data_IF_477278969645
#
_entry.id   IF_477278969645
#
_cell.length_a   1.000
_cell.length_b   1.000
_cell.length_c   1.000
_cell.angle_alpha   90.00
_cell.angle_beta   90.00
_cell.angle_gamma   90.00
#
_symmetry.space_group_name_H-M   'P 1'
#
loop_
_entity.id
_entity.type
_entity.pdbx_description
1 polymer ?
#
# COMPACT_ATOMS: atom_id res chain seq x y z
N UNK A 1 9.32 -12.31 40.57
CA UNK A 1 8.33 -12.21 39.50
C UNK A 1 9.20 -11.83 38.12
N UNK A 2 9.30 -12.76 37.76
CA UNK A 2 10.13 -13.03 36.22
C UNK A 2 8.28 -13.04 35.22
N UNK A 3 7.84 -11.63 34.60
CA UNK A 3 6.85 -11.90 33.90
C UNK A 3 7.28 -12.34 32.56
N UNK A 4 7.03 -13.57 32.32
CA UNK A 4 7.52 -14.25 30.65
C UNK A 4 6.76 -13.20 29.71
N UNK A 5 7.68 -12.75 28.77
CA UNK A 5 7.29 -11.59 27.77
C UNK A 5 6.81 -12.75 26.99
N UNK A 6 5.28 -12.75 26.24
CA UNK A 6 5.06 -13.63 25.45
C UNK A 6 5.42 -13.08 23.92
N UNK A 7 5.53 -14.47 23.61
CA UNK A 7 5.87 -14.16 21.84
C UNK A 7 5.00 -13.09 21.04
N UNK A 8 5.31 -12.51 19.94
CA UNK A 8 4.58 -11.86 19.52
C UNK A 8 3.69 -12.51 18.37
N UNK A 9 3.39 -13.74 18.22
CA UNK A 9 2.46 -14.52 17.79
C UNK A 9 1.55 -14.90 18.90
N UNK A 10 2.20 -15.32 20.01
CA UNK A 10 1.17 -15.37 21.25
C UNK A 10 0.04 -14.13 22.01
N UNK A 11 0.54 -13.11 21.38
CA UNK A 11 0.45 -11.67 21.59
C UNK A 11 -1.00 -11.36 20.56
N UNK A 12 -0.71 -11.59 19.29
CA UNK A 12 -1.46 -11.84 18.27
C UNK A 12 -2.60 -12.73 18.60
N UNK A 13 -2.49 -14.04 18.70
CA UNK A 13 -3.45 -15.07 18.94
C UNK A 13 -4.74 -14.36 20.14
N UNK A 14 -3.90 -13.86 21.23
CA UNK A 14 -4.48 -13.63 21.85
C UNK A 14 -5.82 -12.20 21.86
N UNK A 15 -4.75 -11.29 20.92
CA UNK A 15 -6.01 -10.34 20.40
C UNK A 15 -6.94 -10.35 19.00
N UNK A 16 -6.91 -11.61 18.23
CA UNK A 16 -8.17 -12.27 17.60
C UNK A 16 -8.69 -13.41 18.34
N UNK A 17 -8.43 -13.75 19.52
CA UNK A 17 -9.37 -14.29 20.30
C UNK A 17 -10.46 -13.32 20.88
N UNK A 18 -9.82 -12.07 21.77
CA UNK A 18 -10.66 -10.94 21.86
C UNK A 18 -11.39 -10.07 21.74
N UNK A 19 -10.74 -10.26 20.31
CA UNK A 19 -11.32 -9.23 19.15
C UNK A 19 -11.43 -9.91 17.62
N UNK A 20 -12.60 -10.83 17.81
CA UNK A 20 -12.04 -11.29 16.26
C UNK A 20 -12.48 -10.51 15.07
N UNK A 21 -12.87 -9.21 14.95
CA UNK A 21 -12.90 -8.46 14.08
C UNK A 21 -12.04 -7.35 13.90
N UNK A 22 -10.78 -7.33 14.56
CA UNK A 22 -9.64 -6.57 15.02
C UNK A 22 -9.07 -7.05 13.58
N UNK A 23 -8.61 -5.63 12.44
CA UNK A 23 -7.73 -5.65 11.55
C UNK A 23 -6.28 -5.48 11.72
N UNK A 24 -5.40 -6.26 11.30
CA UNK A 24 -4.31 -6.85 11.45
C UNK A 24 -3.29 -5.59 11.61
N UNK A 25 -3.63 -4.54 10.96
CA UNK A 25 -3.34 -2.70 11.00
C UNK A 25 -3.31 -2.41 12.06
N UNK A 26 -4.72 -2.96 12.92
CA UNK A 26 -5.28 -2.15 14.08
C UNK A 26 -4.07 -3.02 15.58
N UNK A 27 -4.05 -4.20 15.55
CA UNK A 27 -3.76 -4.95 15.80
C UNK A 27 -1.74 -4.77 16.12
N UNK A 28 -1.30 -4.67 14.75
CA UNK A 28 0.18 -4.41 15.02
C UNK A 28 0.57 -3.23 15.74
N UNK A 29 -0.57 -1.95 15.23
CA UNK A 29 -0.23 -0.67 15.83
C UNK A 29 -0.31 -0.38 17.65
N UNK A 30 -1.16 -1.43 17.96
CA UNK A 30 -1.54 -1.95 19.22
C UNK A 30 -0.44 -1.95 19.72
N UNK A 31 0.89 -3.41 19.02
CA UNK A 31 1.89 -4.37 19.36
C UNK A 31 2.53 -3.59 19.10
N UNK A 32 2.77 -2.27 18.75
CA UNK A 32 4.29 -1.33 18.30
C UNK A 32 4.91 -2.18 17.48
N UNK A 33 4.37 -3.11 16.45
CA UNK A 33 5.17 -3.34 15.35
C UNK A 33 4.84 -2.99 13.90
N UNK A 34 5.45 -3.24 12.64
CA UNK A 34 4.54 -3.18 11.46
C UNK A 34 3.39 -4.23 10.90
N UNK A 35 3.00 -3.88 10.20
CA UNK A 35 1.88 -5.05 9.81
C UNK A 35 2.14 -6.02 9.12
N UNK A 36 3.84 -6.15 8.39
CA UNK A 36 4.26 -7.03 7.68
C UNK A 36 5.01 -7.87 8.74
N UNK A 37 5.23 -6.98 9.78
CA UNK A 37 6.21 -8.34 10.95
C UNK A 37 4.65 -9.17 11.83
N UNK A 38 4.08 -8.43 11.93
CA UNK A 38 2.89 -9.26 12.45
C UNK A 38 2.51 -10.50 11.72
N UNK A 39 2.22 -10.04 10.58
CA UNK A 39 1.68 -10.94 9.48
C UNK A 39 2.68 -12.13 9.16
N UNK A 40 4.12 -11.81 9.15
CA UNK A 40 5.03 -12.99 9.39
C UNK A 40 5.02 -14.30 10.51
N UNK A 41 4.10 -13.58 11.56
CA UNK A 41 4.44 -14.68 12.49
C UNK A 41 3.36 -15.87 12.29
N UNK A 42 2.45 -15.75 11.09
CA UNK A 42 1.61 -16.93 10.35
C UNK A 42 2.14 -17.91 9.33
N UNK A 43 3.90 -17.28 9.10
CA UNK A 43 4.40 -18.16 8.46
C UNK A 43 4.16 -19.57 8.97
N UNK A 44 4.26 -20.83 7.90
CA UNK A 44 3.94 -22.01 8.25
C UNK A 44 2.91 -22.33 8.86
N UNK A 45 1.51 -21.98 8.99
CA UNK A 45 0.53 -22.12 8.96
C UNK A 45 -0.43 -21.56 7.89
N UNK A 46 -0.61 -20.14 7.95
CA UNK A 46 -2.05 -19.47 7.04
C UNK A 46 -1.00 -18.46 5.90
N UNK A 47 0.22 -18.41 5.92
CA UNK A 47 0.62 -17.58 5.32
C UNK A 47 2.14 -18.52 4.65
N UNK A 48 2.54 -18.11 3.58
CA UNK A 48 3.60 -17.95 2.66
C UNK A 48 4.86 -17.55 2.55
N UNK A 49 6.14 -17.15 2.56
CA UNK A 49 6.88 -15.91 2.26
C UNK A 49 6.63 -16.22 0.80
N UNK A 50 6.96 -14.57 -0.20
CA UNK A 50 7.17 -15.20 -1.00
C UNK A 50 8.55 -14.22 -1.47
N UNK A 51 9.22 -14.62 -2.73
CA UNK A 51 10.00 -14.20 -3.46
C UNK A 51 10.06 -13.23 -4.59
N UNK A 52 10.62 -12.97 -5.38
CA UNK A 52 11.25 -12.72 -6.61
C UNK A 52 11.27 -11.29 -7.33
N UNK A 53 11.15 -11.10 -8.57
CA UNK A 53 10.56 -10.08 -9.11
C UNK A 53 9.00 -9.68 -9.64
N UNK A 54 8.51 -8.59 -8.44
CA UNK A 54 7.55 -8.10 -8.02
C UNK A 54 6.54 -7.37 -9.60
N UNK A 55 7.57 -6.65 -10.27
CA UNK A 55 7.12 -6.99 -11.75
C UNK A 55 6.91 -7.92 -12.77
N UNK A 56 7.23 -9.11 -12.60
CA UNK A 56 7.09 -10.19 -13.17
C UNK A 56 5.81 -10.75 -12.76
N UNK A 57 5.98 -10.64 -11.39
CA UNK A 57 4.16 -11.05 -10.63
C UNK A 57 3.20 -10.07 -11.35
N UNK A 58 3.19 -9.07 -11.01
CA UNK A 58 2.04 -8.21 -11.20
C UNK A 58 2.13 -8.67 -12.69
N UNK A 59 1.98 -8.35 -13.55
CA UNK A 59 1.93 -9.03 -14.98
C UNK A 59 1.34 -10.50 -15.04
N UNK A 60 1.86 -11.65 -13.99
CA UNK A 60 1.56 -12.53 -13.98
C UNK A 60 -0.34 -12.89 -13.46
N UNK A 61 -0.35 -11.65 -12.09
CA UNK A 61 -1.75 -12.24 -11.94
C UNK A 61 -2.94 -11.25 -12.57
N UNK A 62 -3.10 -11.64 -14.32
CA UNK A 62 -3.82 -11.65 -14.83
C UNK A 62 -3.79 -12.84 -15.06
N UNK A 63 -3.45 -13.89 -14.80
CA UNK A 63 -3.81 -15.41 -14.90
C UNK A 63 -4.79 -15.77 -13.48
N UNK A 64 -4.90 -14.88 -12.54
CA UNK A 64 -6.11 -14.87 -11.61
C UNK A 64 -7.68 -14.49 -11.97
N UNK A 65 -7.29 -13.89 -13.17
CA UNK A 65 -8.81 -13.49 -13.92
C UNK A 65 -9.56 -12.22 -12.78
N UNK A 66 -10.75 -12.66 -12.28
CA UNK A 66 -11.36 -10.88 -11.90
C UNK A 66 -10.81 -10.93 -9.93
N UNK A 67 -10.11 -10.23 -9.43
CA UNK A 67 -9.90 -9.64 -8.52
C UNK A 67 -9.99 -8.95 -7.67
N UNK A 68 -9.83 -8.75 -6.27
CA UNK A 68 -10.14 -7.23 -5.82
C UNK A 68 -8.94 -6.76 -5.13
N UNK A 69 -8.90 -5.67 -5.91
CA UNK A 69 -7.46 -4.65 -5.39
C UNK A 69 -7.51 -3.36 -4.52
N UNK A 70 -7.12 -3.92 -2.79
CA UNK A 70 -7.26 -2.74 -2.17
C UNK A 70 -5.71 -2.05 -2.22
N UNK A 71 -5.88 -0.86 -2.13
CA UNK A 71 -5.08 0.04 -1.55
C UNK A 71 -5.49 0.70 -0.43
N UNK A 72 -4.60 1.27 0.57
CA UNK A 72 -4.96 2.59 1.72
C UNK A 72 -3.83 3.22 1.68
N UNK A 73 -4.16 4.47 2.58
CA UNK A 73 -3.34 5.00 3.53
C UNK A 73 -4.10 5.57 5.04
N UNK A 74 -3.98 5.75 5.67
CA UNK A 74 -4.26 6.03 6.81
C UNK A 74 -5.97 6.65 7.38
N UNK A 75 -6.13 7.06 5.80
CA UNK A 75 -7.19 7.93 6.25
C UNK A 75 -9.11 7.67 5.43
N UNK A 76 -8.15 6.34 4.65
CA UNK A 76 -8.85 6.37 3.17
C UNK A 76 -8.70 4.55 2.97
N UNK A 77 -9.35 3.67 2.67
CA UNK A 77 -9.33 2.35 1.86
C UNK A 77 -10.15 2.65 0.20
N UNK A 78 -9.70 2.25 -0.38
CA UNK A 78 -9.84 1.73 -1.73
C UNK A 78 -9.78 0.20 -1.83
N UNK A 79 -11.15 -0.04 -2.63
CA UNK A 79 -11.42 -1.43 -2.89
C UNK A 79 -11.78 -1.35 -4.13
N UNK A 80 -11.56 -1.98 -5.15
CA UNK A 80 -11.71 -2.19 -7.21
C UNK A 80 -11.82 -3.81 -7.10
N UNK A 81 -12.77 -4.26 -7.70
CA UNK A 81 -12.62 -5.49 -8.59
C UNK A 81 -12.61 -5.20 -10.05
N UNK A 82 -11.51 -6.13 -10.36
CA UNK A 82 -11.36 -5.94 -11.93
C UNK A 82 -10.08 -6.60 -12.23
N UNK A 83 -9.52 -6.75 -13.35
CA UNK A 83 -8.75 -7.87 -13.74
C UNK A 83 -7.58 -7.13 -13.82
N UNK A 84 -6.32 -7.90 -13.66
CA UNK A 84 -4.85 -7.10 -13.79
C UNK A 84 -4.33 -7.19 -15.28
N UNK A 85 -4.66 -6.39 -15.71
CA UNK A 85 -4.07 -6.59 -17.43
C UNK A 85 -3.62 -4.88 -17.69
N UNK A 86 -2.60 -5.03 -18.79
CA UNK A 86 -2.18 -3.67 -19.48
C UNK A 86 -1.47 -3.27 -18.04
N UNK A 87 -0.58 -4.39 -18.01
CA UNK A 87 0.92 -3.88 -16.95
C UNK A 87 1.83 -3.54 -17.66
N UNK A 88 2.44 -2.04 -17.86
CA UNK A 88 3.58 -2.07 -18.27
C UNK A 88 4.32 -1.13 -16.85
N UNK A 89 5.53 -1.23 -17.40
CA UNK A 89 6.50 -0.98 -16.11
C UNK A 89 7.57 0.06 -17.60
N UNK A 90 8.14 1.37 -16.82
CA UNK A 90 8.91 2.32 -17.31
C UNK A 90 10.23 2.07 -16.08
N UNK A 91 11.46 1.69 -16.27
CA UNK A 91 12.15 1.92 -14.96
C UNK A 91 11.72 1.01 -14.00
N UNK A 92 11.46 1.65 -12.51
CA UNK A 92 10.99 1.46 -11.17
C UNK A 92 9.33 1.62 -11.22
N UNK A 93 8.87 2.41 -12.41
CA UNK A 93 7.23 2.86 -11.95
C UNK A 93 6.44 1.78 -13.27
N UNK A 94 5.78 1.76 -12.74
CA UNK A 94 4.79 0.66 -13.85
C UNK A 94 3.24 1.24 -13.55
N UNK A 95 2.66 0.92 -14.11
CA UNK A 95 0.80 1.25 -14.77
C UNK A 95 0.12 0.51 -14.80
N UNK A 96 -0.73 -0.03 -14.60
CA UNK A 96 -2.13 -1.02 -15.01
C UNK A 96 -2.88 0.10 -15.31
N UNK A 97 -3.56 0.22 -16.49
CA UNK A 97 -4.93 1.30 -17.01
C UNK A 97 -5.88 0.08 -17.43
N UNK A 98 -6.29 -0.14 -17.04
CA UNK A 98 -8.43 -0.77 -17.76
C UNK A 98 -9.24 -0.01 -16.98
N UNK A 99 -10.57 -0.45 -17.41
CA UNK A 99 -11.45 0.52 -16.73
C UNK A 99 -11.86 0.18 -15.88
N UNK A 100 -11.02 -1.43 -14.81
CA UNK A 100 -11.72 -1.19 -13.63
C UNK A 100 -10.37 -1.20 -12.90
N UNK A 101 -9.12 -1.68 -13.32
CA UNK A 101 -7.53 -1.54 -12.56
C UNK A 101 -7.09 -0.40 -13.04
N UNK A 102 -7.03 1.02 -12.59
CA UNK A 102 -6.02 1.83 -12.78
C UNK A 102 -5.19 2.15 -11.51
N UNK A 103 -3.98 1.10 -11.72
CA UNK A 103 -2.66 1.68 -10.79
C UNK A 103 -1.56 2.44 -11.37
N UNK A 104 -0.87 3.39 -10.24
CA UNK A 104 0.34 4.25 -10.55
C UNK A 104 1.41 3.01 -9.21
N UNK A 105 2.08 2.27 -9.45
CA UNK A 105 3.04 1.12 -9.48
C UNK A 105 4.44 1.86 -8.95
N UNK A 106 5.01 1.95 -7.88
CA UNK A 106 6.35 2.73 -7.66
C UNK A 106 7.24 1.79 -6.97
N UNK A 107 8.10 0.96 -7.62
CA UNK A 107 8.02 -0.56 -7.49
C UNK A 107 9.36 -0.27 -6.41
N UNK A 108 9.89 1.00 -6.55
CA UNK A 108 11.27 1.32 -5.19
C UNK A 108 11.48 1.27 -4.38
N UNK A 109 9.65 1.34 -3.93
CA UNK A 109 9.70 1.17 -2.14
C UNK A 109 8.85 -0.08 -1.99
N UNK A 110 8.18 -1.28 -2.59
CA UNK A 110 8.35 -2.19 -2.31
C UNK A 110 9.55 -3.17 -1.86
N UNK A 111 8.80 -4.21 -0.46
CA UNK A 111 9.74 -4.67 0.40
C UNK A 111 9.44 -6.10 0.03
N UNK A 112 8.57 -6.65 0.93
CA UNK A 112 8.16 -7.71 0.68
C UNK A 112 6.98 -8.35 0.16
N UNK A 113 6.84 -9.80 0.05
CA UNK A 113 5.68 -9.95 -0.54
C UNK A 113 5.19 -11.63 -0.07
N UNK A 114 3.58 -11.43 0.39
CA UNK A 114 3.20 -12.70 1.05
C UNK A 114 2.07 -13.57 0.42
N UNK A 115 2.05 -14.87 0.26
CA UNK A 115 0.50 -15.24 -0.02
C UNK A 115 0.10 -15.97 1.62
N UNK A 116 -1.36 -15.63 1.16
CA UNK A 116 -1.62 -15.97 2.51
C UNK A 116 -3.84 -16.32 2.68
N UNK A 117 -3.52 -17.10 3.09
CA UNK A 117 -4.50 -17.70 3.41
C UNK A 117 -5.83 -18.04 4.53
N UNK A 118 -6.41 -16.73 4.83
CA UNK A 118 -7.38 -16.81 6.07
C UNK A 118 -8.68 -16.68 6.12
N UNK A 119 -9.29 -18.12 6.22
CA UNK A 119 -10.22 -19.06 6.42
C UNK A 119 -10.90 -18.79 4.78
N UNK A 120 -9.91 -19.70 4.00
CA UNK A 120 -10.05 -19.43 2.85
C UNK A 120 -10.27 -18.23 1.42
N UNK A 121 -9.80 -17.68 2.69
CA UNK A 121 -10.02 -16.20 1.87
C UNK A 121 -8.39 -15.93 1.48
N UNK A 122 -7.92 -16.12 0.06
CA UNK A 122 -7.14 -16.42 -0.88
C UNK A 122 -6.38 -14.46 -1.52
N UNK A 123 -5.00 -14.49 -0.29
CA UNK A 123 -4.74 -13.12 -0.72
C UNK A 123 -3.55 -12.89 -1.38
N UNK A 124 -2.43 -11.91 -1.82
CA UNK A 124 -1.22 -11.75 -2.18
C UNK A 124 -1.20 -10.60 -1.38
N UNK A 125 -0.12 -10.32 -0.57
CA UNK A 125 -0.43 -9.21 0.38
C UNK A 125 1.41 -8.57 0.45
N UNK A 126 1.31 -7.32 0.21
CA UNK A 126 2.77 -6.38 -0.18
C UNK A 126 2.46 -5.09 0.61
N UNK A 127 4.69 -5.04 0.81
CA UNK A 127 4.49 -4.07 1.81
C UNK A 127 5.71 -3.74 1.78
N UNK A 128 5.83 -1.99 2.28
CA UNK A 128 7.64 -1.47 2.15
C UNK A 128 8.50 -1.85 2.09
N UNK A 129 9.42 -1.32 2.50
CA UNK A 129 10.64 -1.61 3.13
C UNK A 129 10.09 -1.26 4.59
N UNK A 130 9.66 -0.23 5.23
CA UNK A 130 9.05 -0.16 6.92
C UNK A 130 8.24 -1.27 7.45
N UNK A 131 7.80 -2.28 6.59
CA UNK A 131 6.35 -2.96 6.41
C UNK A 131 4.98 -2.86 6.65
N UNK A 132 4.94 -1.28 6.13
CA UNK A 132 3.43 -0.58 5.80
C UNK A 132 2.97 -2.07 4.55
N UNK A 133 1.59 -1.66 4.81
CA UNK A 133 0.60 -2.42 3.43
C UNK A 133 0.91 -1.66 2.48
N UNK A 134 1.34 -2.12 1.33
CA UNK A 134 1.55 -0.85 -0.09
C UNK A 134 0.42 -1.45 -0.47
N UNK A 135 -0.05 -2.56 -0.83
CA UNK A 135 -0.86 -3.13 -1.91
C UNK A 135 -1.13 -5.06 -1.51
N UNK A 136 -2.66 -4.94 -2.17
CA UNK A 136 -3.29 -6.09 -1.99
C UNK A 136 -4.16 -6.84 -2.61
N UNK A 137 -3.92 -8.26 -3.21
CA UNK A 137 -4.87 -8.45 -4.02
C UNK A 137 -5.56 -9.95 -3.45
N UNK A 138 -7.02 -9.66 -3.54
CA UNK A 138 -8.18 -10.86 -3.02
C UNK A 138 -8.46 -11.69 -4.27
N UNK A 139 -8.69 -13.08 -4.46
CA UNK A 139 -9.41 -13.56 -4.99
C UNK A 139 -10.97 -13.11 -4.34
N UNK A 140 -11.52 -13.61 -5.52
CA UNK A 140 -12.87 -13.36 -5.65
C UNK A 140 -13.81 -14.89 -5.79
N UNK A 141 -15.06 -14.51 -6.03
CA UNK A 141 -15.73 -16.15 -6.30
C UNK A 141 -14.90 -16.36 -7.82
N UNK A 142 -15.32 -15.27 -8.51
CA UNK A 142 -15.18 -14.80 -10.39
C UNK A 142 -13.19 -15.54 -10.19
N UNK A 143 -12.32 -15.37 -9.49
CA UNK A 143 -10.97 -15.71 -9.41
C UNK A 143 -10.52 -17.21 -9.89
N UNK A 144 -9.52 -17.12 -10.46
CA UNK A 144 -8.85 -18.58 -11.16
C UNK A 144 -7.87 -19.02 -9.76
N UNK A 145 -8.22 -20.07 -8.87
CA UNK A 145 -7.53 -20.38 -7.78
C UNK A 145 -6.87 -21.44 -7.91
N UNK A 146 -6.86 -21.96 -8.90
CA UNK A 146 -5.70 -23.11 -9.09
C UNK A 146 -4.25 -21.87 -9.58
N UNK A 147 -4.78 -21.01 -10.64
CA UNK A 147 -3.41 -20.33 -10.82
C UNK A 147 -2.99 -19.16 -9.53
N UNK A 148 -3.83 -19.07 -8.68
CA UNK A 148 -3.38 -18.56 -7.70
C UNK A 148 -2.52 -19.34 -6.66
N UNK A 149 -2.64 -20.69 -6.71
CA UNK A 149 -1.78 -22.17 -6.18
C UNK A 149 -0.69 -21.75 -7.01
N UNK A 150 -0.49 -22.01 -7.96
CA UNK A 150 0.27 -21.60 -9.15
C UNK A 150 1.41 -20.66 -9.03
N UNK A 151 0.95 -19.33 -8.77
CA UNK A 151 1.67 -18.46 -8.72
C UNK A 151 2.38 -18.68 -7.22
N UNK A 152 1.31 -18.79 -6.13
CA UNK A 152 1.89 -18.96 -5.04
C UNK A 152 3.43 -19.66 -5.12
N UNK A 153 3.04 -21.29 -5.44
CA UNK A 153 4.29 -22.26 -5.61
C UNK A 153 5.43 -21.29 -6.26
N UNK A 154 5.55 -20.74 -7.60
CA UNK A 154 6.47 -20.26 -8.22
C UNK A 154 7.50 -19.41 -7.63
N UNK A 155 6.51 -18.59 -6.63
CA UNK A 155 7.04 -17.22 -6.10
C UNK A 155 7.50 -17.61 -4.21
N UNK A 156 7.04 -18.90 -3.95
CA UNK A 156 7.32 -19.29 -2.61
C UNK A 156 8.78 -18.86 -2.46
N UNK A 157 9.18 -18.01 -1.28
CA UNK A 157 10.73 -18.50 -1.18
C UNK A 157 11.50 -19.68 -0.63
N UNK A 158 12.75 -19.73 -0.51
CA UNK A 158 13.60 -20.85 -0.20
C UNK A 158 13.31 -20.77 1.18
N UNK A 159 13.35 -19.74 1.66
CA UNK A 159 13.28 -19.24 3.14
C UNK A 159 12.03 -18.78 3.97
N UNK A 160 11.21 -19.77 5.03
CA UNK A 160 10.15 -19.29 5.15
C UNK A 160 10.85 -18.56 6.97
N UNK A 161 10.53 -17.93 6.66
CA UNK A 161 11.10 -17.14 8.27
C UNK A 161 9.84 -16.70 8.57
N UNK A 162 9.79 -16.64 9.98
CA UNK A 162 8.71 -15.25 10.32
C UNK A 162 9.29 -14.41 10.85
N UNK A 163 10.19 -13.71 10.85
CA UNK A 163 10.90 -12.26 11.27
C UNK A 163 10.78 -11.89 10.23
N UNK A 164 10.70 -10.73 9.19
CA UNK A 164 10.90 -9.20 8.80
C UNK A 164 11.73 -8.31 9.08
N UNK A 165 13.05 -7.92 8.54
CA UNK A 165 13.26 -7.04 8.27
C UNK A 165 12.64 -5.56 7.78
N UNK A 166 12.58 -4.74 8.50
CA UNK A 166 11.73 -3.43 8.21
C UNK A 166 13.24 -2.18 8.48
N UNK A 167 13.01 -0.91 7.62
CA UNK A 167 13.91 -0.11 7.81
C UNK A 167 12.76 1.31 7.64
N UNK A 168 12.87 1.85 8.79
CA UNK A 168 11.59 3.25 8.93
C UNK A 168 12.17 4.07 7.74
N UNK A 169 10.79 4.78 7.31
CA UNK A 169 11.26 5.71 6.68
C UNK A 169 11.68 7.01 7.29
N UNK A 170 12.69 7.88 6.90
CA UNK A 170 13.29 9.02 7.36
C UNK A 170 11.18 10.04 7.98
N UNK A 171 11.32 10.86 9.24
CA UNK A 171 10.66 11.67 9.21
C UNK A 171 10.60 13.07 8.25
N UNK A 172 9.61 13.37 8.07
CA UNK A 172 9.46 14.34 6.95
C UNK A 172 10.28 15.21 7.27
N UNK A 173 10.97 16.16 6.70
CA UNK A 173 11.69 17.59 6.90
C UNK A 173 9.99 18.76 6.95
N UNK A 174 10.63 19.03 8.34
CA UNK A 174 9.83 20.22 8.44
C UNK A 174 9.65 21.37 7.16
N UNK A 175 8.56 21.65 7.41
CA UNK A 175 8.09 22.75 5.80
C UNK A 175 9.10 24.41 6.47
N UNK A 176 9.97 24.92 5.37
CA UNK A 176 10.15 26.00 5.44
C UNK A 176 9.84 27.15 5.73
N UNK A 177 10.11 28.37 6.16
CA UNK A 177 9.21 29.51 6.61
C UNK A 177 8.70 29.38 4.94
N UNK A 178 7.27 30.07 5.18
CA UNK A 178 6.82 30.97 4.21
C UNK A 178 7.75 31.74 3.44
N UNK A 179 8.44 32.59 4.42
CA UNK A 179 9.39 33.79 3.88
C UNK A 179 10.63 33.46 3.12
N UNK A 180 10.83 32.39 3.20
CA UNK A 180 12.10 31.47 2.83
C UNK A 180 12.14 31.03 0.92
N UNK A 181 10.97 31.09 1.07
CA UNK A 181 10.47 30.35 -0.99
C UNK A 181 10.68 32.00 -2.27
N UNK A 182 11.01 31.26 -2.84
CA UNK A 182 10.80 31.81 -3.86
C UNK A 182 9.18 32.33 -4.65
N UNK A 183 8.19 32.76 -4.30
CA UNK A 183 6.88 32.46 -4.52
C UNK A 183 6.89 32.84 -5.76
N UNK A 184 7.65 34.30 -6.47
CA UNK A 184 7.35 34.21 -7.79
C UNK A 184 7.73 33.60 -8.73
N UNK A 185 8.70 32.94 -8.48
CA UNK A 185 9.36 32.32 -9.30
C UNK A 185 8.92 30.79 -9.26
N UNK A 186 7.97 30.58 -8.00
CA UNK A 186 7.40 29.10 -8.07
C UNK A 186 5.67 29.58 -8.90
N UNK A 187 5.49 31.08 -8.52
CA UNK A 187 4.00 30.77 -9.57
C UNK A 187 4.27 31.20 -11.03
N UNK A 188 5.46 31.47 -11.49
CA UNK A 188 5.96 31.14 -13.06
C UNK A 188 6.34 29.90 -13.29
N UNK A 189 6.61 29.07 -13.04
CA UNK A 189 7.12 27.34 -12.76
C UNK A 189 5.60 26.88 -12.67
N UNK A 190 4.64 27.47 -12.15
CA UNK A 190 3.14 26.68 -11.95
C UNK A 190 2.36 27.02 -13.13
N UNK A 191 2.37 28.35 -13.56
CA UNK A 191 2.23 28.41 -14.86
C UNK A 191 2.10 27.96 -16.21
N UNK A 192 3.95 27.11 -15.63
CA UNK A 192 4.75 26.69 -16.91
C UNK A 192 4.27 25.00 -17.35
N UNK A 193 3.64 24.39 -16.01
CA UNK A 193 2.97 23.19 -15.57
C UNK A 193 2.62 22.60 -17.25
N UNK A 194 2.54 21.81 -17.71
CA UNK A 194 1.76 20.79 -19.18
C UNK A 194 1.37 19.84 -18.26
N UNK A 195 1.91 18.93 -17.53
CA UNK A 195 1.75 17.85 -16.97
C UNK A 195 1.68 17.50 -15.88
N UNK A 196 0.52 16.94 -15.21
CA UNK A 196 0.67 16.48 -13.94
C UNK A 196 1.68 16.08 -13.21
N UNK A 197 2.60 15.11 -13.86
CA UNK A 197 3.77 14.05 -13.08
C UNK A 197 4.98 15.32 -13.15
N UNK A 198 4.76 16.84 -13.38
CA UNK A 198 5.54 18.02 -13.46
C UNK A 198 5.35 18.59 -11.95
N UNK A 199 4.41 18.52 -11.72
CA UNK A 199 4.04 19.44 -10.34
C UNK A 199 4.65 18.85 -8.82
N UNK A 200 5.32 17.47 -9.23
CA UNK A 200 6.35 16.78 -7.67
C UNK A 200 7.64 17.76 -8.44
N UNK A 201 8.27 17.46 -9.39
CA UNK A 201 9.72 17.81 -9.68
C UNK A 201 9.44 19.57 -9.33
N UNK A 202 8.37 20.16 -9.66
CA UNK A 202 8.25 21.60 -9.12
C UNK A 202 8.63 21.53 -7.84
N UNK A 203 7.95 21.00 -6.89
CA UNK A 203 7.55 20.62 -5.86
C UNK A 203 9.16 20.59 -4.79
N UNK A 204 9.94 19.92 -5.35
CA UNK A 204 11.36 19.24 -5.21
C UNK A 204 12.17 20.46 -5.34
N UNK A 205 11.89 21.10 -6.75
CA UNK A 205 12.89 22.39 -6.97
C UNK A 205 12.90 23.97 -5.82
N UNK A 206 11.54 24.00 -5.26
CA UNK A 206 11.53 24.97 -4.92
C UNK A 206 11.71 24.87 -2.96
N UNK A 207 11.53 22.90 -3.43
CA UNK A 207 11.27 22.83 -1.51
C UNK A 207 10.50 23.08 -0.43
N UNK A 208 9.26 22.97 -1.48
CA UNK A 208 7.58 23.40 -0.70
C UNK A 208 7.21 21.96 -1.02
N UNK A 209 6.61 21.91 0.62
CA UNK A 209 5.43 20.58 0.38
C UNK A 209 3.92 20.93 -0.15
N UNK A 210 3.20 19.97 -0.35
CA UNK A 210 1.75 19.89 -1.74
C UNK A 210 1.18 20.92 -0.62
N UNK A 211 0.86 20.64 0.71
CA UNK A 211 -0.05 21.65 1.25
C UNK A 211 0.70 23.38 1.55
N UNK A 212 1.98 23.52 1.84
CA UNK A 212 2.51 24.64 1.24
C UNK A 212 2.16 25.33 0.28
N UNK A 213 2.53 24.91 -0.49
CA UNK A 213 2.26 25.24 -2.31
C UNK A 213 0.62 25.53 -2.71
N UNK A 214 -0.10 24.70 -2.19
CA UNK A 214 -1.67 25.27 -2.15
C UNK A 214 -1.81 26.27 -1.42
N UNK A 215 -1.32 26.95 -0.35
CA UNK A 215 -0.98 28.31 0.00
C UNK A 215 -0.60 29.68 -0.37
N UNK A 216 0.49 29.42 -1.40
CA UNK A 216 1.30 29.94 -2.17
C UNK A 216 0.05 29.81 -3.47
N UNK A 217 -0.30 29.20 -4.38
CA UNK A 217 -1.25 29.13 -5.45
C UNK A 217 -2.52 29.39 -5.14
N UNK A 218 -3.36 29.38 -3.92
CA UNK A 218 -4.80 29.43 -3.82
C UNK A 218 -4.99 31.57 -3.08
N UNK A 219 -3.80 31.69 -3.09
CA UNK A 219 -3.97 33.16 -1.96
C UNK A 219 -4.52 32.81 -0.85
N UNK A 220 -4.79 31.67 -0.21
CA UNK A 220 -5.60 30.84 0.48
C UNK A 220 -6.96 30.89 0.05
N UNK A 221 -7.68 30.70 -1.25
CA UNK A 221 -9.02 31.00 -1.43
C UNK A 221 -9.77 29.94 -1.90
N UNK A 222 -9.35 28.67 -1.56
CA UNK A 222 -9.95 27.75 -2.70
C UNK A 222 -9.82 26.52 -1.31
N UNK A 223 -9.52 26.94 0.29
CA UNK A 223 -10.27 25.60 0.97
C UNK A 223 -11.78 25.96 1.08
N UNK A 224 -11.64 24.37 0.80
CA UNK A 224 -13.39 23.75 0.77
C UNK A 224 -13.78 23.23 2.16
N UNK A 225 -14.96 23.18 2.45
CA UNK A 225 -15.02 22.66 4.13
C UNK A 225 -15.27 20.79 3.66
N UNK A 226 -15.02 20.24 4.34
CA UNK A 226 -14.24 18.56 4.72
C UNK A 226 -16.07 18.19 4.30
N UNK A 227 -16.91 19.14 4.78
CA UNK A 227 -18.51 18.41 4.50
C UNK A 227 -19.13 18.49 3.41
N UNK A 228 -18.70 19.36 2.63
CA UNK A 228 -18.74 19.10 1.04
C UNK A 228 -17.90 17.87 0.01
N UNK A 229 -17.13 17.00 1.04
CA UNK A 229 -16.49 15.57 0.36
C UNK A 229 -17.42 14.72 1.09
N UNK A 230 -18.41 14.50 0.13
CA UNK A 230 -19.77 13.32 0.29
C UNK A 230 -18.91 12.14 -0.60
N UNK A 231 -18.53 10.96 0.01
CA UNK A 231 -17.91 9.85 -0.37
C UNK A 231 -19.45 8.97 -0.52
N UNK A 232 -19.98 8.45 -1.40
CA UNK A 232 -21.11 7.88 -1.63
C UNK A 232 -20.54 6.00 -0.90
N UNK A 233 -21.04 5.47 -0.34
CA UNK A 233 -20.69 4.25 -0.07
C UNK A 233 -20.91 3.20 -1.53
N UNK A 234 -19.57 3.12 -1.96
CA UNK A 234 -19.21 2.29 -2.95
C UNK A 234 -20.32 0.67 -3.07
N UNK A 235 -21.01 0.67 -3.38
CA UNK A 235 -22.01 -0.01 -3.65
C UNK A 235 -21.27 -1.52 -3.79
N UNK A 236 -21.28 -2.39 -2.51
CA UNK A 236 -21.03 -2.87 -1.65
C UNK A 236 -21.96 -4.36 -2.49
N UNK A 237 -21.67 -5.21 -4.08
CA UNK A 237 -22.29 -5.99 -4.40
C UNK A 237 -21.87 -7.41 -3.24
N UNK A 238 -23.12 -7.79 -2.74
CA UNK A 238 -22.66 -8.94 -2.01
C UNK A 238 -22.08 -10.07 -2.61
#
# INVERSE_FOLDING_TARGET
MSTATISLKEQWEQLKTENPKMRIRDAAAQLGVSEAELLATGVGRNVIRMEGDWKAFLVEVAALGKVMALTRNDDAVHERKGVYNNITFQGPVGTALNEDIDLRLFMMNWGSGYSVNENDRLSFQFFDKSGVATHKIYCTEDSNTEAFHELTKKYTAAEQTTTVEVTPFPEKAPEKADEDIDVAGFHEAWKGIKDTHEFFGMLAKFGVSRIQAMRFLAGGRFQICTDQFQVEPGGGDN
#
